data_IF_596130850241
#
_entry.id   IF_596130850241
#
_cell.length_a   1.000
_cell.length_b   1.000
_cell.length_c   1.000
_cell.angle_alpha   90.00
_cell.angle_beta   90.00
_cell.angle_gamma   90.00
#
_symmetry.space_group_name_H-M   'P 1'
#
loop_
_entity.id
_entity.type
_entity.pdbx_description
1 polymer ?
#
# COMPACT_ATOMS: atom_id res chain seq x y z
N UNK A 1 -5.32 -10.67 -4.56
CA UNK A 1 -5.56 -9.34 -4.49
C UNK A 1 -5.74 -9.19 -6.29
N UNK A 2 -6.72 -8.83 -6.60
CA UNK A 2 -6.83 -8.03 -8.02
C UNK A 2 -6.98 -6.42 -8.35
N UNK A 3 -5.77 -5.80 -9.07
CA UNK A 3 -5.43 -4.84 -9.57
C UNK A 3 -5.92 -4.50 -11.20
N UNK A 4 -6.43 -3.28 -11.11
CA UNK A 4 -6.51 -2.37 -12.44
C UNK A 4 -5.72 -1.78 -12.67
N UNK A 5 -4.79 -2.23 -14.01
CA UNK A 5 -4.06 -1.29 -14.26
C UNK A 5 -4.19 -0.63 -15.70
N UNK A 6 -4.03 0.91 -15.99
CA UNK A 6 -4.16 0.95 -16.93
C UNK A 6 -3.39 1.18 -18.18
N UNK A 7 -3.47 0.22 -19.33
CA UNK A 7 -2.30 -0.01 -20.04
C UNK A 7 -1.87 0.65 -21.05
N UNK A 8 -3.05 1.51 -21.48
CA UNK A 8 -3.08 2.65 -22.72
C UNK A 8 -4.01 3.56 -22.44
N UNK A 9 -3.36 5.01 -21.48
CA UNK A 9 -4.41 6.01 -20.80
C UNK A 9 -5.06 6.63 -22.13
N UNK A 10 -4.77 6.69 -23.58
CA UNK A 10 -5.13 7.74 -24.67
C UNK A 10 -6.22 6.91 -24.86
N UNK A 11 -6.20 5.20 -24.77
CA UNK A 11 -6.81 4.52 -25.64
C UNK A 11 -8.12 4.14 -24.55
N UNK A 12 -7.92 4.66 -23.08
CA UNK A 12 -8.51 4.00 -21.54
C UNK A 12 -8.86 2.57 -21.49
N UNK A 13 -7.55 1.58 -22.33
CA UNK A 13 -7.35 0.31 -22.18
C UNK A 13 -7.33 0.01 -20.30
N UNK A 14 -7.87 -0.88 -19.83
CA UNK A 14 -7.44 -1.48 -18.43
C UNK A 14 -7.39 -2.75 -18.32
N UNK A 15 -6.60 -3.50 -18.06
CA UNK A 15 -6.43 -4.64 -17.93
C UNK A 15 -6.52 -5.16 -16.02
N UNK A 16 -7.06 -6.13 -16.07
CA UNK A 16 -6.58 -6.69 -15.01
C UNK A 16 -5.65 -7.70 -14.53
N UNK A 17 -4.96 -7.37 -14.02
CA UNK A 17 -3.38 -7.83 -12.82
C UNK A 17 -3.93 -8.89 -11.48
N UNK A 18 -3.28 -10.04 -11.09
CA UNK A 18 -3.67 -10.73 -9.98
C UNK A 18 -2.04 -10.01 -9.48
N UNK A 19 -2.38 -9.71 -8.68
CA UNK A 19 -1.25 -9.26 -7.26
C UNK A 19 -0.79 -11.34 -6.58
N UNK A 20 0.37 -11.54 -7.29
CA UNK A 20 0.84 -12.95 -7.32
C UNK A 20 2.18 -12.25 -6.41
N UNK A 21 2.39 -13.20 -5.21
CA UNK A 21 3.41 -12.85 -4.22
C UNK A 21 4.50 -13.93 -4.04
N UNK A 22 5.97 -13.70 -4.09
CA UNK A 22 6.43 -15.18 -3.64
C UNK A 22 6.16 -15.66 -2.76
N UNK A 23 6.58 -17.01 -1.99
CA UNK A 23 5.41 -17.39 -0.69
C UNK A 23 7.06 -17.19 0.04
N UNK A 24 8.25 -16.47 -0.54
CA UNK A 24 9.35 -16.36 0.32
C UNK A 24 8.56 -15.11 1.25
N UNK A 25 8.42 -14.20 0.65
CA UNK A 25 7.60 -13.03 1.15
C UNK A 25 6.38 -12.98 1.82
N UNK A 26 5.92 -14.08 1.78
CA UNK A 26 4.33 -14.05 2.55
C UNK A 26 4.76 -13.67 4.04
N UNK A 27 5.50 -13.81 4.77
CA UNK A 27 5.92 -13.15 5.97
C UNK A 27 5.31 -11.41 6.39
N UNK A 28 5.75 -10.83 5.25
CA UNK A 28 5.39 -9.35 4.90
C UNK A 28 3.64 -9.17 5.07
N UNK A 29 2.89 -10.29 4.75
CA UNK A 29 1.67 -10.25 4.44
C UNK A 29 0.80 -10.82 6.06
N UNK A 30 1.82 -11.11 7.09
CA UNK A 30 0.94 -11.71 8.46
C UNK A 30 0.00 -10.58 8.67
N UNK A 31 -1.32 -11.23 8.69
CA UNK A 31 -2.48 -10.73 9.45
C UNK A 31 -2.70 -8.83 8.90
N UNK A 32 -1.64 -8.87 8.36
CA UNK A 32 -1.88 -7.26 7.46
C UNK A 32 -2.91 -7.01 5.90
N UNK A 33 -4.10 -6.26 6.31
CA UNK A 33 -4.85 -6.13 5.13
C UNK A 33 -4.29 -4.80 4.69
N UNK A 34 -4.18 -4.89 3.42
CA UNK A 34 -3.25 -3.90 2.11
C UNK A 34 -4.76 -3.14 1.26
N UNK A 35 -4.14 -1.96 1.82
CA UNK A 35 -5.27 -0.90 0.53
C UNK A 35 -3.46 0.04 -0.30
N UNK A 36 -4.24 -0.22 -1.92
CA UNK A 36 -3.86 0.63 -2.93
C UNK A 36 -4.05 2.25 -2.73
N UNK A 37 -2.94 2.86 -2.23
CA UNK A 37 -2.70 4.45 -2.11
C UNK A 37 -2.75 5.09 -2.74
N UNK A 38 -1.24 4.51 -3.89
CA UNK A 38 -0.85 5.20 -5.05
C UNK A 38 -0.27 4.43 -5.71
N UNK A 39 0.55 5.14 -7.17
CA UNK A 39 1.35 4.25 -7.98
C UNK A 39 3.03 5.44 -7.87
N UNK A 40 4.10 4.71 -7.97
CA UNK A 40 5.44 5.55 -8.07
C UNK A 40 5.33 5.97 -9.71
N UNK A 41 6.47 6.95 -10.20
CA UNK A 41 6.76 7.35 -11.22
C UNK A 41 7.13 6.23 -12.11
N UNK A 42 8.21 5.19 -11.23
CA UNK A 42 8.60 3.55 -12.13
C UNK A 42 7.20 2.78 -12.27
N UNK A 43 6.24 3.08 -11.59
CA UNK A 43 5.27 2.20 -11.97
C UNK A 43 5.04 0.60 -10.59
N UNK A 44 5.56 1.44 -9.99
CA UNK A 44 5.23 0.84 -8.56
C UNK A 44 3.86 0.64 -7.74
N UNK A 45 3.43 0.05 -7.65
CA UNK A 45 2.11 0.09 -6.80
C UNK A 45 2.11 0.15 -5.43
N UNK A 46 1.91 1.37 -4.52
CA UNK A 46 2.43 1.64 -2.94
C UNK A 46 1.01 1.04 -2.41
N UNK A 47 1.45 0.18 -1.29
CA UNK A 47 0.70 -0.49 -0.55
C UNK A 47 0.72 0.13 0.82
N UNK A 48 -0.31 0.30 1.55
CA UNK A 48 -0.37 0.82 2.71
C UNK A 48 -1.08 -0.40 3.91
N UNK A 49 -0.52 -0.53 4.89
CA UNK A 49 -1.19 -1.47 5.59
C UNK A 49 -2.29 -0.80 6.32
N UNK A 50 -3.67 -1.56 6.04
CA UNK A 50 -4.78 -1.25 6.49
C UNK A 50 -4.94 -1.92 8.16
N UNK A 51 -4.59 -1.34 9.09
CA UNK A 51 -5.13 -2.25 10.28
C UNK A 51 -6.65 -2.33 11.15
N UNK A 52 -6.91 -2.88 10.09
CA UNK A 52 -8.60 -3.90 9.79
C UNK A 52 -8.85 -5.05 10.41
N UNK A 53 -9.98 -4.77 11.53
CA UNK A 53 -10.37 -6.35 11.99
C UNK A 53 -11.86 -6.42 11.54
N UNK A 54 -11.59 -7.94 11.92
CA UNK A 54 -13.43 -8.46 11.74
C UNK A 54 -14.24 -8.26 12.86
N UNK A 55 -15.39 -7.47 12.67
CA UNK A 55 -16.32 -7.02 14.32
C UNK A 55 -16.67 -8.74 14.41
N UNK A 56 -16.18 -9.10 15.67
CA UNK A 56 -16.73 -11.00 16.06
C UNK A 56 -18.34 -11.31 15.81
N UNK A 57 -19.40 -9.79 16.09
CA UNK A 57 -20.88 -10.04 16.61
C UNK A 57 -21.31 -9.50 14.99
N UNK A 58 -21.14 -8.56 14.42
CA UNK A 58 -21.40 -7.65 13.54
C UNK A 58 -20.64 -8.43 12.04
N UNK A 59 -19.56 -8.99 12.17
CA UNK A 59 -18.90 -9.96 11.19
C UNK A 59 -18.63 -8.56 9.77
N UNK A 60 -18.50 -7.19 9.92
CA UNK A 60 -18.04 -6.28 9.81
C UNK A 60 -16.59 -5.62 9.68
N UNK A 61 -15.97 -4.82 8.84
CA UNK A 61 -14.54 -4.60 8.70
C UNK A 61 -14.46 -3.73 9.47
N UNK A 62 -13.71 -3.42 10.36
CA UNK A 62 -13.48 -2.27 11.71
C UNK A 62 -12.12 -1.37 11.40
N UNK A 63 -11.78 -0.35 10.96
CA UNK A 63 -10.55 0.20 10.93
C UNK A 63 -10.44 -0.01 12.42
N UNK A 64 -9.57 -0.27 13.12
CA UNK A 64 -8.29 0.00 14.25
C UNK A 64 -7.63 0.94 14.41
N UNK A 65 -7.41 2.05 15.08
CA UNK A 65 -6.47 3.12 15.44
C UNK A 65 -4.90 1.96 15.78
N UNK A 66 -3.93 1.95 14.96
CA UNK A 66 -2.74 1.52 15.21
C UNK A 66 -2.05 2.44 16.23
N UNK A 67 -1.39 1.65 17.43
CA UNK A 67 -0.47 2.80 18.56
C UNK A 67 1.07 2.66 17.53
N UNK A 68 1.45 1.80 16.91
CA UNK A 68 2.71 1.75 15.90
C UNK A 68 3.53 3.22 16.06
N UNK A 69 4.66 3.10 16.39
CA UNK A 69 5.52 4.50 16.23
C UNK A 69 6.32 4.30 14.50
N UNK A 70 6.29 2.89 14.45
CA UNK A 70 7.27 2.58 13.08
C UNK A 70 5.86 2.48 12.11
N UNK A 71 6.63 3.68 10.41
CA UNK A 71 5.53 3.53 9.79
C UNK A 71 6.15 2.48 8.66
N UNK A 72 5.16 1.50 7.83
CA UNK A 72 5.77 0.72 6.61
C UNK A 72 5.12 0.85 5.43
N UNK A 73 6.14 0.70 4.51
CA UNK A 73 4.83 1.55 3.09
C UNK A 73 5.75 -0.03 2.47
N UNK A 74 4.59 -0.61 1.62
CA UNK A 74 5.25 -1.58 0.66
C UNK A 74 5.16 -0.75 -1.06
N UNK A 75 6.17 -1.31 -1.59
CA UNK A 75 6.18 -0.97 -2.79
C UNK A 75 5.99 -2.31 -3.51
N UNK A 76 5.28 -2.48 -4.53
CA UNK A 76 5.24 -4.14 -5.17
C UNK A 76 5.07 -3.39 -6.66
N UNK A 77 6.30 -4.17 -7.37
CA UNK A 77 6.36 -3.99 -8.72
C UNK A 77 5.73 -4.97 -9.38
N UNK A 78 4.61 -4.96 -10.50
CA UNK A 78 3.75 -5.72 -10.95
C UNK A 78 4.72 -6.41 -12.40
N UNK A 79 5.92 -5.47 -12.69
CA UNK A 79 6.74 -5.84 -13.81
C UNK A 79 7.67 -7.40 -13.19
N UNK A 80 8.46 -7.13 -11.96
CA UNK A 80 9.03 -7.79 -11.38
C UNK A 80 8.30 -8.95 -10.33
N UNK A 81 7.17 -8.78 -9.88
CA UNK A 81 6.39 -9.44 -8.57
C UNK A 81 6.81 -9.53 -7.76
N UNK A 82 7.82 -8.48 -7.57
CA UNK A 82 8.29 -8.12 -5.65
C UNK A 82 7.53 -6.95 -4.88
N UNK A 83 7.55 -7.55 -3.96
CA UNK A 83 7.51 -6.53 -2.88
C UNK A 83 8.85 -6.27 -1.99
N UNK A 84 8.76 -5.08 -1.69
CA UNK A 84 9.76 -4.22 -1.23
C UNK A 84 9.07 -3.47 0.05
N UNK A 85 9.62 -3.62 1.20
CA UNK A 85 9.17 -2.83 2.48
C UNK A 85 9.82 -1.61 2.90
N UNK A 86 9.57 -0.35 3.38
CA UNK A 86 9.96 0.51 3.46
C UNK A 86 9.67 1.12 4.37
N UNK A 87 10.69 0.55 5.87
CA UNK A 87 10.34 1.79 6.78
C UNK A 87 10.58 3.12 7.16
N UNK A 88 9.35 4.22 7.41
CA UNK A 88 10.04 5.23 7.60
C UNK A 88 10.34 5.44 9.33
N UNK A 89 11.44 5.98 9.71
CA UNK A 89 11.58 5.96 10.75
C UNK A 89 11.14 7.15 11.79
N UNK A 90 11.03 8.49 10.93
CA UNK A 90 10.97 8.97 12.07
C UNK A 90 9.22 9.97 11.43
N UNK A 91 7.75 9.58 12.02
CA UNK A 91 7.15 10.08 11.92
C UNK A 91 6.63 10.43 12.95
N UNK A 92 6.43 11.13 14.26
CA UNK A 92 5.36 11.80 15.40
C UNK A 92 3.90 11.93 14.41
N UNK A 93 3.26 11.10 14.78
CA UNK A 93 1.64 11.17 14.68
C UNK A 93 1.70 11.08 13.09
N UNK A 94 2.12 10.33 12.45
CA UNK A 94 1.52 9.37 11.24
C UNK A 94 -0.09 8.55 11.02
N UNK A 95 -0.75 8.42 12.24
CA UNK A 95 -2.15 7.96 12.67
C UNK A 95 -2.83 9.56 13.07
N UNK A 96 -3.03 10.16 13.21
CA UNK A 96 -3.74 11.44 13.49
C UNK A 96 -4.59 12.03 12.29
N UNK A 97 -4.40 12.18 11.19
CA UNK A 97 -5.34 12.54 9.74
C UNK A 97 -5.46 10.88 9.71
N UNK A 98 -7.12 10.88 9.35
CA UNK A 98 -7.30 10.03 8.82
C UNK A 98 -7.45 10.10 7.13
N UNK A 99 -6.78 11.02 6.72
CA UNK A 99 -6.17 11.72 5.16
C UNK A 99 -4.67 12.07 4.86
N UNK A 100 -4.40 10.53 4.66
CA UNK A 100 -2.75 10.87 3.97
C UNK A 100 -2.81 10.74 2.46
N UNK A 101 -2.60 12.02 2.04
CA UNK A 101 -2.47 11.92 0.77
C UNK A 101 -0.96 12.10 0.76
N UNK A 102 -0.63 10.67 0.05
CA UNK A 102 1.26 10.82 -1.11
C UNK A 102 1.00 11.84 -2.05
N UNK A 103 1.27 12.53 -2.04
CA UNK A 103 1.15 13.64 -3.22
C UNK A 103 2.14 13.56 -3.83
N UNK A 104 3.62 12.95 -4.04
CA UNK A 104 4.66 12.23 -4.81
C UNK A 104 5.34 11.70 -4.41
N UNK A 105 6.45 10.71 -4.55
CA UNK A 105 7.49 10.68 -4.50
C UNK A 105 8.68 12.09 -5.80
N UNK A 106 9.47 12.27 -4.72
CA UNK A 106 10.67 13.06 -5.83
C UNK A 106 11.58 12.22 -6.59
N UNK A 107 12.55 12.77 -7.43
CA UNK A 107 13.22 11.97 -7.71
C UNK A 107 14.04 11.41 -7.07
N UNK A 108 14.11 11.43 -5.87
CA UNK A 108 15.54 10.57 -4.79
C UNK A 108 14.64 9.73 -4.14
N UNK A 109 13.11 9.07 -4.57
CA UNK A 109 12.27 8.20 -3.60
C UNK A 109 11.65 9.15 -2.87
N UNK A 110 11.93 10.80 -2.05
CA UNK A 110 11.50 10.84 -1.12
C UNK A 110 10.68 11.24 -0.80
N UNK A 111 9.48 10.90 0.03
CA UNK A 111 7.91 10.90 0.50
C UNK A 111 7.69 12.27 0.74
N UNK A 112 7.00 13.14 -0.33
CA UNK A 112 6.06 14.10 -0.11
C UNK A 112 4.91 13.78 0.62
N UNK A 113 4.51 14.65 1.97
CA UNK A 113 3.12 14.21 2.78
C UNK A 113 2.66 15.44 2.86
N UNK A 114 1.15 15.86 3.04
CA UNK A 114 0.45 16.83 3.51
C UNK A 114 -0.28 16.56 4.90
#
# INVERSE_FOLDING_TARGET
MELWVMDDAEKNVWSKKTFSMDPSQMHLLNDSHFRVQDTTRNGEVILVPQNTSRNPKTCEMIVQHKSSTRFHLFLYSLQNNHLREVEIKDTSNCYITNKWGIIGLDDVENLMYL
#
